data_IF_015732904366
#
_entry.id   IF_015732904366
#
_cell.length_a   1.000
_cell.length_b   1.000
_cell.length_c   1.000
_cell.angle_alpha   90.00
_cell.angle_beta   90.00
_cell.angle_gamma   90.00
#
_symmetry.space_group_name_H-M   'P 1'
#
loop_
_entity.id
_entity.type
_entity.pdbx_description
1 polymer ?
#
# COMPACT_ATOMS: atom_id res chain seq x y z
N UNK A 1 2.42 -4.18 -21.14
CA UNK A 1 3.47 -3.82 -21.40
C UNK A 1 4.06 -5.36 -20.48
N UNK A 2 4.85 -6.18 -21.47
CA UNK A 2 5.54 -6.98 -20.80
C UNK A 2 7.40 -6.59 -20.94
N UNK A 3 7.78 -6.70 -19.93
CA UNK A 3 9.26 -6.06 -19.36
C UNK A 3 10.31 -7.28 -18.74
N UNK A 4 11.42 -7.31 -18.61
CA UNK A 4 12.24 -8.14 -18.19
C UNK A 4 13.12 -7.80 -16.85
N UNK A 5 12.81 -8.01 -15.86
CA UNK A 5 13.64 -7.29 -14.97
C UNK A 5 15.38 -8.04 -15.04
N UNK A 6 16.71 -7.02 -14.54
CA UNK A 6 18.13 -7.44 -14.88
C UNK A 6 18.36 -8.71 -13.71
N UNK A 7 17.33 -9.30 -13.19
CA UNK A 7 17.65 -10.79 -13.04
C UNK A 7 16.78 -12.01 -13.53
N UNK A 8 16.58 -11.52 -14.73
CA UNK A 8 15.39 -12.51 -16.01
C UNK A 8 16.34 -13.17 -17.03
N UNK A 9 18.21 -13.08 -16.56
CA UNK A 9 19.08 -13.78 -17.07
C UNK A 9 19.65 -12.89 -18.08
N UNK A 10 20.75 -13.42 -18.64
CA UNK A 10 21.45 -12.75 -20.11
C UNK A 10 21.30 -13.68 -20.90
N UNK A 11 20.52 -12.95 -22.26
CA UNK A 11 20.27 -13.70 -23.65
C UNK A 11 21.69 -13.53 -24.38
N UNK A 12 22.28 -14.48 -24.34
CA UNK A 12 23.77 -14.39 -25.50
C UNK A 12 23.27 -14.06 -27.06
N UNK A 13 24.40 -13.04 -27.34
CA UNK A 13 23.94 -12.80 -28.92
C UNK A 13 23.64 -13.83 -29.82
N UNK A 14 22.87 -13.60 -30.24
CA UNK A 14 21.69 -14.48 -31.42
C UNK A 14 21.47 -15.96 -30.73
N UNK A 15 20.91 -16.26 -29.11
CA UNK A 15 20.23 -16.89 -28.41
C UNK A 15 18.53 -16.46 -28.57
N UNK A 16 17.31 -17.49 -28.24
CA UNK A 16 15.93 -17.11 -28.06
C UNK A 16 16.12 -17.62 -26.65
N UNK A 17 15.10 -16.49 -26.40
CA UNK A 17 14.11 -17.20 -24.77
C UNK A 17 12.75 -18.10 -25.29
N UNK A 18 12.75 -18.63 -26.84
CA UNK A 18 11.10 -18.81 -27.15
C UNK A 18 10.12 -18.13 -27.42
N UNK A 19 9.05 -19.19 -27.36
CA UNK A 19 7.53 -17.92 -27.29
C UNK A 19 7.51 -17.21 -25.50
N UNK A 20 7.28 -16.57 -26.03
CA UNK A 20 6.97 -16.25 -24.23
C UNK A 20 5.39 -15.44 -24.90
N UNK A 21 4.29 -16.25 -24.02
CA UNK A 21 3.04 -16.41 -24.32
C UNK A 21 2.41 -15.31 -22.95
N UNK A 22 1.73 -14.46 -23.68
CA UNK A 22 0.86 -13.89 -22.65
C UNK A 22 -0.67 -14.07 -23.14
N UNK A 23 -1.56 -14.59 -22.93
CA UNK A 23 -2.97 -15.05 -23.45
C UNK A 23 -4.43 -13.89 -22.50
N UNK A 24 -5.07 -13.70 -23.20
CA UNK A 24 -6.11 -13.04 -23.17
C UNK A 24 -7.78 -13.93 -23.36
N UNK A 25 -8.07 -14.67 -22.78
CA UNK A 25 -9.44 -15.30 -22.72
C UNK A 25 -10.35 -14.89 -22.30
N UNK A 26 -11.71 -15.85 -22.91
CA UNK A 26 -12.65 -15.33 -22.60
C UNK A 26 -13.40 -16.50 -21.93
N UNK A 27 -13.94 -16.60 -20.49
CA UNK A 27 -14.17 -17.60 -19.43
C UNK A 27 -15.26 -18.83 -20.58
N UNK A 28 -15.95 -17.68 -21.21
CA UNK A 28 -17.30 -18.62 -22.04
C UNK A 28 -16.50 -19.06 -23.51
N UNK A 29 -15.43 -19.18 -23.89
CA UNK A 29 -14.66 -19.53 -25.11
C UNK A 29 -15.08 -19.13 -26.36
N UNK A 30 -16.38 -17.95 -26.24
CA UNK A 30 -16.32 -17.42 -27.22
C UNK A 30 -15.32 -16.37 -28.15
N UNK A 31 -15.11 -16.49 -29.34
CA UNK A 31 -14.67 -15.26 -30.16
C UNK A 31 -14.36 -14.10 -29.46
N UNK A 32 -13.21 -13.35 -29.19
CA UNK A 32 -12.75 -11.64 -29.20
C UNK A 32 -13.56 -10.84 -29.98
N UNK A 33 -13.51 -9.88 -30.12
CA UNK A 33 -13.70 -9.11 -31.49
C UNK A 33 -12.56 -8.43 -31.10
N UNK A 34 -11.71 -8.00 -32.89
CA UNK A 34 -10.71 -7.76 -33.05
C UNK A 34 -10.08 -7.09 -33.77
N UNK A 35 -11.54 -6.41 -34.27
CA UNK A 35 -11.16 -5.65 -35.43
C UNK A 35 -10.43 -4.21 -35.18
N UNK A 36 -10.70 -3.88 -34.03
CA UNK A 36 -9.52 -2.83 -33.68
C UNK A 36 -8.38 -3.09 -32.47
N UNK A 37 -7.81 -4.44 -32.94
CA UNK A 37 -6.58 -4.37 -31.94
C UNK A 37 -5.30 -4.54 -33.22
N UNK A 38 -4.81 -3.65 -33.23
CA UNK A 38 -3.45 -3.37 -34.27
C UNK A 38 -2.57 -4.25 -34.31
N UNK A 39 -2.40 -4.88 -33.40
CA UNK A 39 -1.29 -6.34 -33.19
C UNK A 39 -2.02 -7.63 -33.28
N UNK A 40 -3.55 -7.51 -33.49
CA UNK A 40 -4.10 -9.11 -34.41
C UNK A 40 -3.91 -9.40 -35.59
N UNK A 41 -3.56 -10.27 -35.85
CA UNK A 41 -3.99 -10.77 -37.52
C UNK A 41 -3.93 -12.16 -37.23
N UNK A 42 -5.62 -12.74 -37.98
CA UNK A 42 -6.20 -13.71 -38.12
C UNK A 42 -5.19 -14.50 -38.77
N UNK A 43 -4.28 -14.54 -40.09
CA UNK A 43 -3.22 -14.72 -40.27
C UNK A 43 -1.90 -15.67 -39.53
N UNK A 44 -2.17 -15.27 -38.97
CA UNK A 44 -0.57 -15.66 -37.98
C UNK A 44 -0.96 -16.72 -37.28
N UNK A 45 -1.29 -17.74 -38.06
CA UNK A 45 -1.40 -19.01 -36.95
C UNK A 45 -0.32 -19.57 -36.40
N UNK A 46 1.22 -19.35 -36.56
CA UNK A 46 2.24 -20.05 -36.06
C UNK A 46 3.17 -18.48 -35.72
N UNK A 47 4.17 -18.61 -34.84
CA UNK A 47 5.06 -17.55 -34.54
C UNK A 47 5.82 -16.77 -35.87
N UNK A 48 5.13 -15.13 -35.84
CA UNK A 48 6.05 -15.11 -37.41
C UNK A 48 6.31 -13.22 -36.41
N UNK A 49 7.35 -12.49 -37.59
CA UNK A 49 7.45 -11.69 -37.23
C UNK A 49 6.62 -10.27 -36.94
N UNK A 50 6.34 -9.52 -36.39
CA UNK A 50 5.11 -8.50 -36.25
C UNK A 50 5.55 -7.33 -36.27
N UNK A 51 6.07 -6.26 -37.15
CA UNK A 51 5.93 -4.90 -36.91
C UNK A 51 4.97 -3.96 -36.25
N UNK A 52 3.84 -4.48 -35.67
CA UNK A 52 3.43 -3.86 -35.30
C UNK A 52 3.34 -3.83 -33.90
N UNK A 53 4.08 -5.10 -33.39
CA UNK A 53 3.98 -5.38 -31.76
C UNK A 53 5.61 -4.56 -31.61
N UNK A 54 5.95 -3.59 -30.67
CA UNK A 54 7.20 -2.90 -30.39
C UNK A 54 7.75 -3.58 -29.51
N UNK A 55 9.15 -3.54 -29.55
CA UNK A 55 10.12 -4.05 -28.45
C UNK A 55 10.86 -2.78 -28.46
N UNK A 56 11.46 -2.70 -26.97
CA UNK A 56 12.22 -1.48 -26.24
C UNK A 56 13.74 -2.56 -25.76
N UNK A 57 14.69 -1.73 -26.00
CA UNK A 57 15.57 -1.60 -25.20
C UNK A 57 16.38 -0.66 -24.51
N UNK A 58 16.41 -0.43 -23.28
CA UNK A 58 16.93 0.52 -22.46
C UNK A 58 16.02 1.73 -22.55
N UNK A 59 14.60 1.58 -23.24
CA UNK A 59 14.13 2.69 -23.46
C UNK A 59 14.02 3.11 -25.23
N UNK A 60 14.88 2.54 -25.92
CA UNK A 60 15.09 3.13 -26.93
C UNK A 60 14.13 1.94 -28.21
N UNK A 61 13.57 2.48 -28.84
CA UNK A 61 12.87 1.18 -30.33
C UNK A 61 13.91 0.60 -30.65
N UNK A 62 14.15 -0.99 -30.64
CA UNK A 62 14.65 -1.68 -31.21
C UNK A 62 13.85 -2.52 -32.27
N UNK A 63 12.68 -2.64 -32.47
CA UNK A 63 11.84 -3.57 -33.02
C UNK A 63 10.49 -2.86 -33.49
N UNK A 64 9.80 -2.96 -34.33
CA UNK A 64 8.58 -2.43 -34.58
C UNK A 64 8.22 -1.40 -35.14
N UNK A 65 7.08 -1.10 -35.54
CA UNK A 65 6.81 0.15 -35.60
C UNK A 65 5.50 0.57 -34.73
N UNK A 66 5.43 1.56 -34.09
CA UNK A 66 4.72 2.48 -33.65
C UNK A 66 3.53 2.82 -34.08
N UNK A 67 2.75 3.01 -33.58
CA UNK A 67 1.58 3.55 -34.24
C UNK A 67 1.12 4.76 -34.80
N UNK A 68 1.49 5.44 -35.76
CA UNK A 68 1.62 6.35 -36.59
C UNK A 68 0.45 6.90 -36.42
N UNK A 69 0.10 8.66 -35.15
CA UNK A 69 -1.14 9.56 -35.85
C UNK A 69 -1.05 10.12 -36.85
N UNK A 70 -1.78 9.66 -37.97
CA UNK A 70 -1.99 10.74 -39.01
C UNK A 70 -2.50 12.19 -38.93
N UNK A 71 -2.03 12.88 -38.57
CA UNK A 71 -2.44 14.05 -39.02
C UNK A 71 -1.47 15.22 -39.32
N UNK A 72 -1.68 16.20 -39.80
CA UNK A 72 -0.18 17.13 -39.75
C UNK A 72 -0.14 18.21 -38.75
N UNK A 73 1.13 17.84 -38.17
CA UNK A 73 1.69 18.77 -36.99
C UNK A 73 3.22 18.56 -37.37
N UNK A 74 3.91 19.71 -37.15
CA UNK A 74 5.44 19.55 -37.78
C UNK A 74 6.69 19.31 -36.37
N UNK A 75 7.37 18.65 -36.69
CA UNK A 75 8.56 18.63 -35.38
C UNK A 75 8.04 19.12 -34.06
N UNK A 76 7.38 18.54 -33.23
CA UNK A 76 7.64 18.50 -31.80
C UNK A 76 7.48 17.32 -31.13
N UNK A 77 8.84 17.32 -30.78
CA UNK A 77 9.10 16.17 -29.78
C UNK A 77 7.73 15.89 -28.64
N UNK A 78 6.99 14.70 -29.25
CA UNK A 78 5.64 14.22 -28.79
C UNK A 78 5.65 14.54 -27.53
N UNK A 79 4.61 15.16 -27.03
CA UNK A 79 4.90 15.13 -25.27
C UNK A 79 5.46 14.10 -24.31
N UNK A 80 6.35 13.80 -23.96
CA UNK A 80 7.16 13.10 -23.06
C UNK A 80 5.19 12.66 -22.27
N UNK A 81 5.17 11.36 -22.32
CA UNK A 81 3.77 10.91 -21.15
C UNK A 81 4.21 11.44 -20.27
N UNK A 82 3.76 12.68 -19.82
CA UNK A 82 4.12 13.19 -18.64
C UNK A 82 4.20 11.86 -16.98
N UNK A 83 5.21 11.68 -17.06
CA UNK A 83 5.48 11.00 -15.49
C UNK A 83 4.34 11.33 -14.22
N UNK A 84 3.90 10.27 -13.85
CA UNK A 84 3.15 10.73 -12.60
C UNK A 84 3.72 12.39 -11.86
N UNK A 85 2.80 13.24 -11.78
CA UNK A 85 2.83 14.19 -10.89
C UNK A 85 3.80 14.09 -9.91
N UNK A 86 5.15 14.38 -9.99
CA UNK A 86 6.12 14.71 -8.69
C UNK A 86 5.61 14.85 -7.25
N UNK A 87 6.06 14.07 -6.47
CA UNK A 87 5.61 13.93 -5.20
C UNK A 87 4.46 13.42 -4.90
N UNK A 88 3.84 11.99 -5.29
CA UNK A 88 2.79 11.37 -5.16
C UNK A 88 3.28 9.84 -4.72
N UNK A 89 2.91 9.59 -3.85
CA UNK A 89 2.44 8.24 -3.66
C UNK A 89 1.05 7.55 -3.65
N UNK A 90 0.57 6.49 -4.78
CA UNK A 90 -0.41 5.89 -4.28
C UNK A 90 0.00 4.28 -4.27
N UNK A 91 -1.24 3.56 -3.68
CA UNK A 91 -1.39 2.44 -3.85
C UNK A 91 -3.10 1.66 -3.70
N UNK A 92 -3.29 1.11 -4.84
CA UNK A 92 -4.81 0.28 -3.83
C UNK A 92 -4.93 -1.13 -3.84
N UNK A 93 -3.43 -1.40 -3.83
CA UNK A 93 -3.54 -3.08 -3.03
C UNK A 93 -3.88 -3.90 -4.24
N UNK A 94 -3.86 -3.76 -5.72
CA UNK A 94 -4.23 -4.79 -6.36
C UNK A 94 -3.46 -5.70 -6.76
N UNK A 95 -2.87 -6.40 -6.26
CA UNK A 95 -2.12 -7.70 -6.11
C UNK A 95 -2.44 -9.28 -5.63
N UNK A 96 -2.08 -10.04 -6.87
CA UNK A 96 -2.88 -11.27 -6.59
C UNK A 96 -2.36 -12.11 -5.16
N UNK A 97 -1.20 -11.70 -4.32
CA UNK A 97 -0.52 -12.30 -3.01
C UNK A 97 0.69 -11.72 -2.54
N UNK A 98 0.66 -12.30 -1.61
CA UNK A 98 2.09 -11.51 -0.87
C UNK A 98 3.47 -12.17 -1.66
N UNK A 99 3.74 -13.00 -2.49
CA UNK A 99 4.40 -13.51 -2.92
C UNK A 99 4.59 -12.76 -4.55
N UNK A 100 3.42 -12.09 -4.65
CA UNK A 100 3.25 -11.38 -6.06
C UNK A 100 4.65 -10.20 -6.60
N UNK A 101 5.07 -11.05 -7.50
CA UNK A 101 6.50 -9.65 -7.69
C UNK A 101 6.47 -8.31 -7.56
N UNK A 102 4.91 -7.95 -8.25
CA UNK A 102 4.51 -6.29 -8.11
C UNK A 102 4.87 -5.84 -6.76
N UNK A 103 4.21 -6.86 -5.89
CA UNK A 103 4.02 -5.89 -4.67
C UNK A 103 5.47 -5.81 -4.10
N UNK A 104 6.80 -6.63 -3.77
CA UNK A 104 8.11 -6.00 -4.00
C UNK A 104 8.69 -5.46 -4.47
N UNK A 105 8.02 -5.30 -6.20
CA UNK A 105 8.90 -4.09 -6.93
C UNK A 105 8.10 -2.65 -6.83
N UNK A 106 6.61 -2.69 -5.85
CA UNK A 106 6.18 -1.33 -6.08
C UNK A 106 6.66 -0.97 -4.20
N UNK A 107 7.79 -1.82 -3.75
CA UNK A 107 7.99 -1.18 -2.58
C UNK A 107 7.96 -1.63 -1.46
N UNK A 108 6.82 -2.56 -1.22
CA UNK A 108 6.25 -3.13 0.11
C UNK A 108 7.04 -4.52 0.76
N UNK A 109 6.86 -4.40 1.73
CA UNK A 109 7.21 -6.12 2.26
C UNK A 109 6.29 -6.38 3.32
N UNK A 110 6.22 -7.69 3.49
CA UNK A 110 5.37 -8.58 4.79
C UNK A 110 6.16 -8.69 5.59
N UNK A 111 5.80 -8.16 6.69
CA UNK A 111 6.82 -8.90 7.76
C UNK A 111 7.14 -10.32 8.02
N UNK A 112 8.69 -10.51 8.46
CA UNK A 112 8.64 -11.60 8.37
C UNK A 112 9.75 -11.89 10.01
N UNK A 113 10.30 -10.56 10.45
CA UNK A 113 11.09 -10.31 11.41
C UNK A 113 10.00 -10.23 12.43
N UNK A 114 11.31 -10.82 13.19
CA UNK A 114 10.83 -11.05 15.18
C UNK A 114 11.21 -9.54 15.93
N UNK A 115 10.61 -9.29 16.55
CA UNK A 115 10.46 -8.13 17.66
C UNK A 115 9.39 -7.67 17.88
N UNK A 116 8.70 -6.69 18.52
CA UNK A 116 8.15 -5.84 18.93
C UNK A 116 7.19 -4.86 17.85
N UNK A 117 5.95 -4.23 17.83
CA UNK A 117 5.19 -4.64 19.20
C UNK A 117 4.58 -5.77 19.10
N UNK A 118 3.64 -6.42 20.45
CA UNK A 118 3.10 -7.44 20.17
C UNK A 118 3.73 -8.38 20.54
N UNK A 119 3.11 -9.60 20.49
CA UNK A 119 3.67 -11.40 21.01
C UNK A 119 4.99 -11.52 19.98
N UNK A 120 5.57 -11.44 21.23
CA UNK A 120 6.98 -11.57 20.37
C UNK A 120 7.38 -13.01 18.95
N UNK A 121 7.66 -12.42 18.26
CA UNK A 121 8.21 -13.70 17.70
C UNK A 121 7.45 -13.95 16.74
N UNK A 122 6.28 -13.86 16.66
CA UNK A 122 4.87 -13.95 15.69
C UNK A 122 4.53 -13.62 14.65
N UNK A 123 4.84 -12.17 14.31
CA UNK A 123 4.94 -11.88 13.08
C UNK A 123 4.94 -13.01 11.96
N UNK A 124 4.08 -12.68 10.82
CA UNK A 124 3.61 -14.18 9.76
C UNK A 124 3.69 -13.18 8.17
N UNK A 125 4.38 -13.25 7.28
CA UNK A 125 3.75 -12.70 6.14
C UNK A 125 2.60 -13.26 5.63
N UNK A 126 2.64 -15.04 5.62
CA UNK A 126 0.75 -15.83 5.17
C UNK A 126 0.10 -14.69 6.00
N UNK A 127 -0.19 -13.84 6.92
CA UNK A 127 -1.45 -12.95 7.76
C UNK A 127 -1.65 -11.55 6.41
N UNK A 128 -0.80 -11.46 5.35
CA UNK A 128 -1.10 -10.89 4.68
C UNK A 128 -1.43 -11.67 3.62
N UNK A 129 -2.70 -10.65 2.97
CA UNK A 129 -3.73 -11.07 1.67
C UNK A 129 -4.32 -10.21 0.79
N UNK A 130 -4.70 -10.30 -0.15
CA UNK A 130 -5.48 -9.17 -1.19
C UNK A 130 -6.62 -9.74 -1.76
N UNK A 131 -7.87 -9.93 -0.95
CA UNK A 131 -9.22 -10.86 -1.11
C UNK A 131 -9.76 -9.89 -2.49
N UNK A 132 -10.30 -10.29 -2.84
CA UNK A 132 -11.30 -9.73 -3.64
C UNK A 132 -12.55 -9.01 -2.78
N UNK A 133 -13.20 -7.83 -2.38
CA UNK A 133 -14.07 -6.84 -1.86
C UNK A 133 -14.81 -5.91 -2.10
N UNK A 134 -16.25 -6.38 -2.56
CA UNK A 134 -16.97 -5.21 -2.91
C UNK A 134 -17.34 -4.17 -2.43
N UNK A 135 -16.90 -4.05 -0.76
CA UNK A 135 -17.29 -2.80 -0.13
C UNK A 135 -15.84 -2.28 -0.38
N UNK A 136 -14.83 -2.26 -1.22
CA UNK A 136 -13.54 -1.44 -1.16
C UNK A 136 -13.83 -0.74 -2.54
N UNK A 137 -13.43 0.44 -3.09
CA UNK A 137 -13.03 0.65 -4.13
C UNK A 137 -12.09 -0.05 -5.03
N UNK A 138 -12.42 -0.37 -6.15
CA UNK A 138 -11.45 -0.96 -7.39
C UNK A 138 -11.98 -2.90 -6.95
N UNK A 139 -12.44 -3.16 -5.80
CA UNK A 139 -13.07 -4.09 -5.91
C UNK A 139 -12.45 -5.32 -5.12
N UNK A 140 -11.12 -4.63 -4.15
CA UNK A 140 -9.91 -6.02 -4.03
C UNK A 140 -9.70 -4.81 -2.64
N UNK A 141 -9.18 -5.33 -1.67
CA UNK A 141 -7.89 -4.94 -0.56
C UNK A 141 -6.73 -5.76 -0.24
N UNK A 142 -6.02 -4.83 0.64
CA UNK A 142 -5.29 -5.28 1.17
C UNK A 142 -6.21 -5.83 2.58
N UNK A 143 -5.49 -7.13 3.23
CA UNK A 143 -5.80 -7.98 4.57
C UNK A 143 -5.06 -8.27 5.41
N UNK A 144 -4.93 -7.73 6.78
CA UNK A 144 -4.49 -8.25 7.73
C UNK A 144 -4.77 -8.72 8.58
N UNK A 145 -4.34 -10.06 8.84
CA UNK A 145 -5.26 -10.71 9.35
C UNK A 145 -4.65 -11.25 11.05
N UNK A 146 -4.72 -11.16 11.68
CA UNK A 146 -4.54 -11.50 13.35
C UNK A 146 -5.10 -12.71 13.67
N UNK A 147 -4.57 -13.98 14.25
CA UNK A 147 -5.09 -14.71 14.56
C UNK A 147 -4.21 -15.83 15.92
N UNK A 148 -4.94 -16.04 16.76
CA UNK A 148 -4.57 -16.84 18.13
C UNK A 148 -5.40 -17.84 18.75
N UNK A 149 -5.09 -18.75 19.53
CA UNK A 149 -5.98 -19.51 20.49
C UNK A 149 -5.46 -19.28 21.58
N UNK A 150 -4.91 -17.92 22.38
CA UNK A 150 -4.53 -17.64 23.69
C UNK A 150 -2.33 -18.34 23.82
N UNK A 151 -2.35 -19.04 23.04
CA UNK A 151 -0.81 -19.71 22.78
C UNK A 151 0.13 -18.96 21.88
N UNK A 152 0.96 -18.36 22.76
CA UNK A 152 2.63 -17.87 21.62
C UNK A 152 2.58 -18.55 20.56
N UNK A 153 2.87 -20.06 20.35
CA UNK A 153 3.27 -20.73 19.46
C UNK A 153 1.84 -20.52 18.01
N UNK A 154 0.84 -20.62 18.76
CA UNK A 154 -0.32 -20.46 17.27
C UNK A 154 -0.36 -19.17 17.80
N UNK A 155 -0.13 -17.89 17.46
CA UNK A 155 -0.08 -17.05 17.49
C UNK A 155 0.47 -16.28 15.99
N UNK A 156 0.03 -15.45 15.33
CA UNK A 156 -0.05 -14.87 14.10
C UNK A 156 -0.64 -13.68 13.93
N UNK A 157 0.48 -12.69 13.79
CA UNK A 157 0.25 -11.14 13.65
C UNK A 157 0.88 -10.61 12.32
N UNK A 158 -0.30 -9.84 11.75
CA UNK A 158 0.50 -9.35 10.45
C UNK A 158 0.98 -7.62 10.50
N UNK A 159 2.06 -7.49 9.30
CA UNK A 159 2.14 -6.00 8.94
C UNK A 159 2.77 -5.33 7.40
N UNK A 160 2.46 -4.78 6.73
CA UNK A 160 2.68 -4.69 5.84
C UNK A 160 3.50 -3.04 5.52
N UNK A 161 4.70 -3.27 5.76
CA UNK A 161 5.17 -1.26 5.18
C UNK A 161 5.91 -1.66 4.51
N UNK A 162 6.63 0.11 4.05
CA UNK A 162 7.36 0.15 2.86
C UNK A 162 8.96 -0.22 3.45
N UNK A 163 9.71 -0.65 2.03
CA UNK A 163 11.21 -1.27 2.33
C UNK A 163 12.22 -0.16 3.24
N UNK A 164 11.81 1.02 2.44
CA UNK A 164 12.37 1.91 2.79
C UNK A 164 11.48 3.49 2.93
N UNK A 165 12.19 4.43 3.59
CA UNK A 165 11.62 5.95 4.04
C UNK A 165 10.63 6.11 2.70
N UNK A 166 9.68 6.25 2.81
CA UNK A 166 8.79 7.36 1.50
C UNK A 166 8.38 8.81 2.18
N UNK A 167 7.77 9.20 3.27
CA UNK A 167 7.35 10.07 3.73
C UNK A 167 8.05 10.65 4.82
N UNK A 168 7.83 12.07 4.21
CA UNK A 168 8.64 13.02 5.41
C UNK A 168 7.77 14.40 5.59
N UNK A 169 6.84 15.06 5.01
CA UNK A 169 6.40 16.43 4.68
C UNK A 169 5.22 16.32 3.77
N UNK A 170 3.66 16.45 4.21
CA UNK A 170 2.81 17.14 3.15
C UNK A 170 1.40 16.25 3.71
N UNK A 171 1.02 15.49 3.00
CA UNK A 171 -0.23 15.10 3.21
C UNK A 171 -0.21 13.08 3.03
N UNK A 172 -0.61 12.24 3.81
CA UNK A 172 -0.80 11.35 4.07
C UNK A 172 -1.85 10.58 4.20
N UNK A 173 -2.75 9.41 3.89
CA UNK A 173 -3.62 9.45 3.51
C UNK A 173 -4.39 8.15 3.59
N UNK A 174 -5.02 7.15 4.32
CA UNK A 174 -5.20 5.75 3.90
C UNK A 174 -7.04 5.88 4.44
N UNK A 175 -7.37 4.71 3.44
CA UNK A 175 -8.48 4.34 3.67
C UNK A 175 -8.84 2.56 4.07
N UNK A 176 -9.35 2.68 5.25
CA UNK A 176 -8.82 1.64 6.63
C UNK A 176 -10.12 1.16 6.90
N UNK A 177 -10.71 -0.39 7.17
CA UNK A 177 -11.66 -0.47 7.73
C UNK A 177 -11.01 -1.47 8.76
N UNK A 178 -11.64 -1.32 10.27
CA UNK A 178 -11.77 -1.65 11.16
C UNK A 178 -12.48 -2.95 11.58
N UNK A 179 -12.56 -3.62 12.31
CA UNK A 179 -13.41 -4.28 13.10
C UNK A 179 -13.52 -4.24 14.36
N UNK A 180 -14.74 -4.40 15.74
CA UNK A 180 -14.83 -4.09 16.57
C UNK A 180 -14.99 -5.65 17.09
N UNK A 181 -15.22 -6.71 16.15
CA UNK A 181 -15.12 -7.96 16.95
C UNK A 181 -14.30 -9.09 16.09
N UNK A 182 -13.98 -10.20 16.51
CA UNK A 182 -13.28 -11.00 15.61
C UNK A 182 -13.93 -11.74 14.61
N UNK A 183 -13.57 -11.49 13.32
CA UNK A 183 -14.22 -12.42 12.08
C UNK A 183 -14.38 -13.83 12.93
N UNK A 184 -13.69 -14.51 13.45
CA UNK A 184 -13.97 -15.64 13.79
C UNK A 184 -13.72 -15.96 15.60
N UNK A 185 -14.61 -16.24 16.12
CA UNK A 185 -14.46 -16.53 17.89
C UNK A 185 -14.84 -15.99 18.68
N UNK A 186 -14.50 -15.98 19.99
CA UNK A 186 -14.88 -15.29 20.94
C UNK A 186 -14.52 -13.95 21.09
N UNK A 187 -15.32 -12.84 21.41
CA UNK A 187 -14.57 -11.34 21.44
C UNK A 187 -14.19 -10.95 22.75
N UNK A 188 -13.13 -10.09 22.83
CA UNK A 188 -12.32 -9.61 24.34
C UNK A 188 -11.20 -9.31 24.11
N UNK A 189 -10.41 -9.79 22.98
CA UNK A 189 -9.23 -9.45 22.67
C UNK A 189 -8.37 -8.45 22.70
N UNK A 190 -7.26 -7.74 23.51
CA UNK A 190 -6.96 -6.73 22.94
C UNK A 190 -6.07 -6.58 21.81
N UNK A 191 -6.65 -6.39 21.02
CA UNK A 191 -6.12 -5.98 19.64
C UNK A 191 -5.76 -4.64 18.91
N UNK A 192 -4.74 -4.26 18.68
CA UNK A 192 -4.44 -2.95 17.97
C UNK A 192 -4.13 -3.15 16.25
N UNK A 193 -4.91 -2.60 15.88
CA UNK A 193 -5.26 -2.17 14.36
C UNK A 193 -4.84 -1.06 14.05
N UNK A 194 -3.16 -0.49 13.19
CA UNK A 194 -2.34 0.68 13.01
C UNK A 194 -2.19 0.90 11.79
N UNK A 195 -2.15 1.84 11.53
CA UNK A 195 -1.66 2.30 10.53
C UNK A 195 -0.25 3.68 11.04
N UNK A 196 0.93 3.63 10.48
CA UNK A 196 1.29 4.39 11.15
C UNK A 196 2.50 4.82 9.75
N UNK A 197 3.46 5.87 10.31
CA UNK A 197 4.90 6.27 9.74
C UNK A 197 5.82 6.57 10.62
N UNK A 198 6.80 5.15 10.21
CA UNK A 198 8.21 4.59 11.42
C UNK A 198 9.27 5.53 10.72
N UNK A 199 10.21 5.91 11.64
CA UNK A 199 11.87 5.89 11.31
C UNK A 199 12.13 4.86 10.96
N UNK A 200 13.47 4.84 10.00
CA UNK A 200 13.73 3.26 9.72
C UNK A 200 14.65 2.68 10.85
N UNK A 201 15.28 3.53 12.17
CA UNK A 201 15.73 2.89 13.22
C UNK A 201 15.27 3.59 14.39
N UNK A 202 14.89 3.00 15.60
CA UNK A 202 14.09 3.12 16.88
C UNK A 202 15.60 4.12 17.35
N UNK A 203 16.62 3.90 17.09
CA UNK A 203 17.39 4.70 17.50
C UNK A 203 18.48 5.88 16.74
N UNK A 204 17.50 6.01 15.85
CA UNK A 204 17.68 7.29 15.06
C UNK A 204 17.67 8.87 16.32
N UNK A 205 18.89 9.47 15.92
CA UNK A 205 18.75 10.83 16.88
C UNK A 205 17.74 11.86 16.31
N UNK A 206 17.21 11.43 14.98
CA UNK A 206 15.87 11.80 14.25
C UNK A 206 14.81 10.94 14.49
N UNK A 207 14.84 10.49 15.39
CA UNK A 207 13.56 9.78 15.34
C UNK A 207 11.98 9.70 15.51
N UNK A 208 10.83 9.86 14.45
CA UNK A 208 9.71 10.25 14.08
C UNK A 208 8.82 9.06 13.74
N UNK A 209 7.38 9.16 14.54
CA UNK A 209 6.63 8.01 14.60
C UNK A 209 5.35 8.62 14.49
N UNK A 210 4.63 8.36 13.81
CA UNK A 210 3.34 9.20 13.45
C UNK A 210 2.19 7.92 13.82
N UNK A 211 1.50 8.00 14.49
CA UNK A 211 0.84 6.73 14.58
C UNK A 211 -0.89 6.80 14.47
N UNK A 212 -1.92 5.86 13.89
CA UNK A 212 -3.34 6.13 14.63
C UNK A 212 -3.24 4.67 15.45
N UNK A 213 -3.70 3.78 16.30
CA UNK A 213 -3.66 2.92 16.76
C UNK A 213 -5.22 2.33 17.30
N UNK A 214 -6.07 2.06 16.73
CA UNK A 214 -7.13 1.41 17.29
C UNK A 214 -7.15 0.19 17.99
N UNK A 215 -7.86 0.24 18.94
CA UNK A 215 -8.17 -0.60 20.15
C UNK A 215 -9.53 -1.27 20.38
N UNK A 216 -10.50 -2.18 19.51
CA UNK A 216 -12.00 -2.05 20.03
C UNK A 216 -11.95 -2.60 21.02
N UNK A 217 -11.60 -3.11 21.99
CA UNK A 217 -11.94 -3.89 23.09
C UNK A 217 -10.56 -2.87 24.15
N UNK A 218 -9.83 -1.95 23.80
CA UNK A 218 -8.79 -1.30 24.51
C UNK A 218 -7.74 -1.82 24.76
N UNK A 219 -7.11 -1.71 25.95
CA UNK A 219 -5.58 -2.31 25.45
C UNK A 219 -4.65 -1.15 26.33
N UNK A 220 -2.93 -1.58 26.92
CA UNK A 220 -2.51 -1.00 27.41
C UNK A 220 -3.26 -0.40 28.87
N UNK A 221 -3.61 -1.29 29.13
CA UNK A 221 -4.44 -0.90 30.78
C UNK A 221 -5.40 0.07 30.60
N UNK A 222 -6.37 0.54 29.55
CA UNK A 222 -7.30 1.15 29.79
C UNK A 222 -8.44 0.58 28.64
N UNK A 223 -9.59 1.06 28.55
CA UNK A 223 -10.98 0.63 28.18
C UNK A 223 -10.82 0.69 26.98
N UNK A 224 -12.07 0.25 25.58
CA UNK A 224 -12.12 0.66 24.94
C UNK A 224 -13.61 1.05 24.54
N UNK A 225 -13.70 0.73 23.19
CA UNK A 225 -12.74 1.08 21.95
C UNK A 225 -12.23 2.48 21.90
N UNK A 226 -10.99 2.55 21.28
CA UNK A 226 -10.12 3.80 21.39
C UNK A 226 -9.48 3.73 20.32
N UNK A 227 -9.17 4.82 19.84
CA UNK A 227 -7.97 5.32 18.97
C UNK A 227 -7.11 5.93 19.67
N UNK A 228 -5.53 5.43 19.91
CA UNK A 228 -4.77 6.28 20.52
C UNK A 228 -3.85 6.86 18.81
N UNK A 229 -3.81 7.93 19.24
CA UNK A 229 -3.30 9.03 17.66
C UNK A 229 -2.16 9.65 18.51
N UNK A 230 -0.70 9.53 17.76
CA UNK A 230 0.16 9.48 18.48
C UNK A 230 1.00 10.22 17.45
N UNK A 231 2.70 11.21 18.06
CA UNK A 231 3.41 11.63 17.34
C UNK A 231 4.84 11.44 18.18
N UNK A 232 5.38 10.47 18.16
CA UNK A 232 6.45 10.10 18.89
C UNK A 232 7.85 11.06 18.16
N UNK A 233 8.69 11.24 19.75
CA UNK A 233 9.92 11.68 19.31
C UNK A 233 11.34 10.83 19.60
N UNK A 234 10.73 9.98 20.52
CA UNK A 234 12.01 9.08 21.00
C UNK A 234 11.48 7.58 22.09
N UNK A 235 11.29 6.54 21.66
CA UNK A 235 10.38 5.44 21.78
C UNK A 235 11.46 5.35 23.36
N UNK A 236 12.42 5.49 23.41
CA UNK A 236 13.32 5.01 25.03
C UNK A 236 13.24 5.91 25.85
N UNK A 237 12.44 7.41 25.47
CA UNK A 237 12.56 8.12 26.69
C UNK A 237 10.74 8.31 26.70
N UNK A 238 10.39 7.24 25.94
CA UNK A 238 8.53 7.57 26.45
C UNK A 238 8.11 8.85 25.64
N UNK A 239 8.69 10.01 24.79
CA UNK A 239 8.84 11.30 24.74
C UNK A 239 7.71 10.97 23.34
N UNK A 240 6.66 11.43 23.99
CA UNK A 240 6.03 11.76 22.77
C UNK A 240 4.68 13.16 22.76
N UNK A 241 3.81 13.56 21.49
CA UNK A 241 2.60 13.69 22.33
C UNK A 241 1.63 12.70 21.52
N UNK A 242 0.25 12.80 22.53
CA UNK A 242 -1.05 11.83 22.20
C UNK A 242 -2.27 12.53 22.49
N UNK A 243 -3.10 11.45 21.90
CA UNK A 243 -4.52 12.08 22.22
C UNK A 243 -5.53 10.63 21.86
N UNK A 244 -6.43 9.99 23.18
CA UNK A 244 -7.55 9.46 22.82
C UNK A 244 -8.86 9.89 22.09
N UNK A 245 -9.06 8.56 21.05
CA UNK A 245 -10.10 8.99 20.64
C UNK A 245 -11.75 8.30 21.08
N UNK A 246 -12.18 7.54 21.95
CA UNK A 246 -12.90 6.67 22.68
C UNK A 246 -14.44 7.06 21.68
N UNK A 247 -14.22 6.34 20.98
CA UNK A 247 -15.15 5.47 19.87
C UNK A 247 -15.33 4.59 19.44
N UNK A 248 -16.42 3.55 19.12
CA UNK A 248 -16.57 2.75 17.97
C UNK A 248 -16.11 3.18 16.54
N UNK A 249 -15.10 2.19 15.72
CA UNK A 249 -14.34 2.74 14.39
C UNK A 249 -14.78 0.95 13.61
N UNK A 250 -15.58 0.83 13.74
CA UNK A 250 -16.02 -0.80 12.71
C UNK A 250 -16.46 -0.20 11.98
N UNK A 251 -15.86 -0.52 10.74
CA UNK A 251 -16.29 -0.18 9.41
C UNK A 251 -15.36 0.83 8.81
N UNK A 252 -15.45 0.65 7.35
CA UNK A 252 -14.01 2.05 7.07
C UNK A 252 -14.12 3.42 7.11
N UNK A 253 -13.09 3.74 7.37
CA UNK A 253 -12.92 4.88 7.47
C UNK A 253 -11.23 6.15 6.84
N UNK A 254 -12.01 7.16 6.82
CA UNK A 254 -10.68 7.84 6.18
C UNK A 254 -9.58 8.35 7.51
N UNK A 255 -8.44 8.19 7.26
CA UNK A 255 -7.37 8.28 8.00
C UNK A 255 -6.29 8.99 7.58
N UNK A 256 -5.86 10.54 7.83
CA UNK A 256 -5.13 11.23 7.32
C UNK A 256 -4.35 12.22 8.35
N UNK A 257 -2.61 12.23 7.72
CA UNK A 257 -2.00 13.01 8.69
C UNK A 257 -1.40 13.87 8.00
N UNK A 258 -1.21 15.44 8.26
CA UNK A 258 -0.45 16.08 7.08
C UNK A 258 0.51 16.70 8.70
N UNK A 259 1.62 16.64 8.00
CA UNK A 259 2.96 17.35 8.61
C UNK A 259 3.54 18.41 7.67
N UNK A 260 3.45 19.65 7.86
CA UNK A 260 3.96 20.71 7.49
C UNK A 260 4.58 21.62 8.83
N UNK A 261 5.77 22.12 8.39
CA UNK A 261 6.95 22.49 9.17
C UNK A 261 6.63 22.31 10.38
N UNK A 262 6.47 23.15 11.37
CA UNK A 262 6.40 21.95 12.91
C UNK A 262 5.21 21.74 13.58
N UNK A 263 4.12 21.11 12.68
CA UNK A 263 2.68 20.87 12.84
C UNK A 263 2.37 20.05 12.75
N UNK A 264 1.67 18.93 13.40
CA UNK A 264 1.10 17.45 12.33
C UNK A 264 -0.28 17.78 13.12
N UNK A 265 -1.18 17.42 11.97
CA UNK A 265 -2.71 17.40 12.16
C UNK A 265 -3.13 16.61 11.97
N UNK A 266 -3.93 15.23 12.49
CA UNK A 266 -4.70 14.25 12.28
C UNK A 266 -5.80 14.17 12.09
N UNK A 267 -6.89 13.85 11.49
CA UNK A 267 -8.31 13.63 10.85
C UNK A 267 -8.87 12.51 10.70
N UNK A 268 -9.67 12.13 11.18
CA UNK A 268 -10.60 10.79 10.94
C UNK A 268 -11.72 11.07 10.26
N UNK A 269 -12.24 10.72 8.98
CA UNK A 269 -13.32 10.64 8.38
C UNK A 269 -13.67 12.25 7.96
N UNK A 270 -12.56 13.39 7.55
CA UNK A 270 -12.28 14.57 7.59
C UNK A 270 -12.55 15.71 8.79
N UNK A 271 -13.10 14.76 9.82
CA UNK A 271 -12.86 15.45 10.92
C UNK A 271 -11.54 15.82 11.85
N UNK A 272 -10.54 16.68 12.25
CA UNK A 272 -9.45 16.73 12.81
C UNK A 272 -9.66 16.47 14.21
N UNK A 273 -9.10 15.12 14.51
CA UNK A 273 -9.42 14.72 16.07
C UNK A 273 -8.14 15.13 16.85
N UNK A 274 -6.76 15.49 16.14
CA UNK A 274 -5.63 15.96 17.11
C UNK A 274 -4.39 16.47 16.35
N UNK A 275 -3.77 17.39 17.25
CA UNK A 275 -2.17 18.29 16.55
C UNK A 275 -1.90 18.18 17.38
N UNK A 276 -0.37 17.56 17.26
CA UNK A 276 1.04 17.98 17.76
C UNK A 276 1.57 19.14 16.93
N UNK A 277 2.44 19.48 17.91
CA UNK A 277 3.02 20.89 17.06
C UNK A 277 4.91 20.65 17.86
N UNK A 278 5.61 21.66 17.35
CA UNK A 278 6.97 21.74 17.98
C UNK A 278 8.10 20.33 17.57
N UNK A 279 8.18 19.97 19.17
CA UNK A 279 9.52 19.38 18.41
C UNK A 279 8.57 17.32 18.28
N UNK A 280 7.70 17.72 17.66
CA UNK A 280 6.67 16.06 17.51
C UNK A 280 6.86 16.36 16.19
N UNK A 281 6.94 17.71 15.22
CA UNK A 281 7.18 17.17 13.89
C UNK A 281 8.22 16.14 13.14
N UNK A 282 7.74 15.60 12.07
CA UNK A 282 9.01 14.68 11.44
C UNK A 282 10.27 15.66 11.34
N UNK A 283 11.31 14.76 11.57
CA UNK A 283 12.69 15.12 11.70
C UNK A 283 13.15 14.26 10.42
N UNK A 284 13.25 13.45 9.89
CA UNK A 284 13.56 12.44 8.83
C UNK A 284 12.16 12.02 8.13
N UNK A 285 12.31 11.19 6.97
CA UNK A 285 11.81 10.25 6.26
C UNK A 285 11.47 9.34 6.76
N UNK A 286 10.28 8.81 7.01
CA UNK A 286 9.62 7.67 7.36
C UNK A 286 9.00 6.55 6.39
N UNK A 287 9.18 5.28 6.76
CA UNK A 287 8.34 4.16 6.50
C UNK A 287 7.49 4.46 6.79
N UNK A 288 6.05 3.91 5.85
CA UNK A 288 4.64 3.38 6.00
C UNK A 288 4.34 2.40 6.75
N UNK A 289 3.44 2.23 7.35
CA UNK A 289 3.08 0.45 7.47
C UNK A 289 1.78 0.76 8.16
N UNK A 290 1.49 -0.86 7.96
CA UNK A 290 -0.05 -1.14 8.36
C UNK A 290 0.06 -2.28 9.57
N UNK A 291 -0.64 -2.28 10.12
CA UNK A 291 -0.55 -3.95 11.27
C UNK A 291 -1.43 -4.29 11.74
N UNK A 292 -1.96 -5.14 11.81
CA UNK A 292 -3.08 -6.03 13.07
C UNK A 292 -2.36 -7.38 14.02
N UNK A 293 -2.55 -6.43 15.65
CA UNK A 293 -1.42 -7.45 16.20
C UNK A 293 -2.18 -7.73 17.84
N UNK A 294 -1.74 -8.33 18.62
CA UNK A 294 -2.28 -8.87 20.11
C UNK A 294 -1.37 -8.34 20.87
N UNK A 295 -1.76 -7.01 21.76
CA UNK A 295 -0.98 -6.94 23.06
C UNK A 295 -0.46 -7.75 23.96
N UNK A 296 -1.94 -8.59 24.71
CA UNK A 296 -1.30 -9.56 25.33
C UNK A 296 -2.60 -10.98 24.88
N UNK A 297 -2.19 -12.41 25.43
CA UNK A 297 -3.13 -13.53 25.42
C UNK A 297 -3.74 -13.56 26.43
N UNK A 298 -4.90 -13.11 27.13
CA UNK A 298 -5.54 -13.59 28.58
C UNK A 298 -6.64 -14.48 28.15
N UNK A 299 -6.94 -14.70 26.90
CA UNK A 299 -7.61 -15.53 26.65
C UNK A 299 -7.80 -17.08 25.95
N UNK A 300 -8.35 -17.83 25.96
CA UNK A 300 -8.08 -18.96 25.45
C UNK A 300 -9.07 -19.86 23.83
N UNK A 301 -8.64 -20.23 23.25
CA UNK A 301 -9.55 -21.01 22.03
C UNK A 301 -9.33 -19.89 20.70
N UNK A 302 -9.88 -20.56 19.35
CA UNK A 302 -9.62 -19.56 18.68
C UNK A 302 -10.01 -18.40 18.03
N UNK A 303 -9.48 -17.85 17.99
CA UNK A 303 -10.01 -16.19 17.53
C UNK A 303 -9.20 -15.69 16.59
N UNK A 304 -9.94 -14.66 15.56
CA UNK A 304 -9.60 -14.28 13.93
C UNK A 304 -9.59 -13.09 13.81
N UNK A 305 -9.26 -11.80 13.81
CA UNK A 305 -9.21 -10.11 13.94
C UNK A 305 -8.61 -10.27 12.17
N UNK A 306 -9.64 -9.04 11.50
CA UNK A 306 -9.23 -8.67 10.07
C UNK A 306 -8.96 -7.15 9.87
N UNK A 307 -7.99 -6.63 10.07
CA UNK A 307 -7.57 -4.94 9.59
C UNK A 307 -7.87 -5.33 8.17
N UNK A 308 -8.69 -4.26 7.29
CA UNK A 308 -8.32 -4.01 5.73
C UNK A 308 -7.93 -2.37 5.44
N UNK A 309 -7.25 -2.82 4.22
CA UNK A 309 -7.04 -1.30 3.61
C UNK A 309 -7.42 -1.22 2.17
N UNK A 310 -7.80 -0.22 1.29
CA UNK A 310 -8.59 -0.25 0.28
C UNK A 310 -7.18 0.65 -0.31
N UNK A 311 -6.75 1.78 0.27
CA UNK A 311 -5.84 2.22 -0.20
C UNK A 311 -4.88 3.67 0.29
N UNK A 312 -3.85 3.74 -0.02
CA UNK A 312 -3.21 4.90 0.80
C UNK A 312 -2.50 5.52 -0.33
N UNK A 313 -2.58 6.98 -0.24
CA UNK A 313 -2.27 7.97 -0.82
C UNK A 313 -1.33 8.99 -0.13
N UNK A 314 0.06 9.51 -0.31
CA UNK A 314 0.89 10.92 -0.34
C UNK A 314 0.67 11.49 -1.20
N UNK A 315 0.90 12.75 -0.49
CA UNK A 315 1.40 13.94 -1.48
C UNK A 315 2.56 14.79 -0.91
N UNK A 316 3.38 14.56 -1.20
CA UNK A 316 4.80 15.69 -0.81
C UNK A 316 4.29 17.00 -0.96
N UNK A 317 4.86 17.47 0.79
CA UNK A 317 5.13 18.93 0.83
C UNK A 317 3.71 19.84 1.18
N UNK A 318 2.75 19.28 0.00
CA UNK A 318 1.44 19.76 0.12
C UNK A 318 0.48 19.37 1.43
N UNK A 319 -0.22 20.70 1.90
CA UNK A 319 -1.52 20.32 2.86
C UNK A 319 -3.28 20.19 1.97
N UNK A 320 -3.46 19.26 2.18
CA UNK A 320 -4.74 18.90 1.38
C UNK A 320 -5.68 18.13 2.32
N UNK A 321 -7.19 19.15 1.81
CA UNK A 321 -8.52 18.32 2.39
C UNK A 321 -8.63 17.47 2.44
N UNK A 322 -9.58 16.69 2.93
CA UNK A 322 -10.33 15.16 2.52
C UNK A 322 -10.79 14.82 1.12
N UNK A 323 -11.46 16.43 0.88
CA UNK A 323 -12.25 16.45 -0.56
C UNK A 323 -10.81 16.34 -1.41
N UNK A 324 -10.06 16.95 -1.60
CA UNK A 324 -8.83 16.87 -2.21
C UNK A 324 -8.35 15.67 -2.73
N UNK A 325 -8.13 15.04 -1.42
CA UNK A 325 -7.60 13.31 -1.64
C UNK A 325 -8.40 12.56 -2.51
N UNK A 326 -9.87 12.83 -1.76
CA UNK A 326 -11.10 12.02 -2.51
C UNK A 326 -10.93 12.29 -4.31
N UNK A 327 -10.81 13.48 -4.16
CA UNK A 327 -10.60 14.08 -5.87
C UNK A 327 -9.72 12.89 -6.70
N UNK A 328 -8.50 13.66 -5.72
CA UNK A 328 -7.06 12.93 -6.29
C UNK A 328 -7.18 11.14 -6.52
N UNK A 329 -8.13 10.13 -5.31
CA UNK A 329 -7.25 9.00 -5.42
C UNK A 329 -8.83 8.52 -6.41
N UNK A 330 -9.88 9.30 -6.71
CA UNK A 330 -10.96 8.73 -7.46
C UNK A 330 -10.35 8.80 -9.01
N UNK A 331 -9.83 10.30 -9.52
CA UNK A 331 -9.03 10.49 -10.70
C UNK A 331 -7.79 9.37 -10.69
N UNK A 332 -7.53 8.79 -9.72
CA UNK A 332 -6.80 7.54 -10.26
C UNK A 332 -7.23 6.36 -10.45
N UNK A 333 -7.95 6.13 -9.82
CA UNK A 333 -8.71 4.95 -10.15
C UNK A 333 -9.66 4.92 -11.58
N UNK A 334 -10.55 6.38 -11.70
CA UNK A 334 -10.62 6.73 -13.04
C UNK A 334 -9.86 6.14 -14.40
N UNK A 335 -8.26 6.71 -13.78
CA UNK A 335 -7.52 6.79 -15.22
C UNK A 335 -6.92 5.01 -14.58
N UNK A 336 -7.66 3.90 -14.29
CA UNK A 336 -6.81 2.71 -14.01
C UNK A 336 -5.17 2.24 -13.29
N UNK A 337 -4.91 3.55 -12.77
CA UNK A 337 -3.56 3.50 -11.68
C UNK A 337 -4.04 2.99 -10.57
N UNK A 338 -3.55 1.36 -10.28
CA UNK A 338 -3.25 0.70 -8.77
C UNK A 338 -2.27 1.31 -8.37
N UNK A 339 -1.34 1.76 -9.08
CA UNK A 339 0.38 2.28 -8.23
C UNK A 339 0.89 3.27 -8.87
N UNK A 340 1.09 4.34 -7.90
CA UNK A 340 2.55 5.37 -8.32
C UNK A 340 3.42 5.90 -7.35
N UNK A 341 4.25 5.87 -7.39
CA UNK A 341 5.48 6.27 -5.90
C UNK A 341 6.59 7.17 -7.09
N UNK A 342 5.87 9.09 -6.84
CA UNK A 342 7.06 9.56 -7.57
C UNK A 342 7.78 10.33 -6.31
N UNK A 343 7.15 10.02 -5.06
CA UNK A 343 7.80 10.72 -3.63
C UNK A 343 9.71 11.17 -4.00
N UNK A 344 9.98 12.22 -3.45
CA UNK A 344 11.55 12.56 -3.87
C UNK A 344 11.94 10.94 -2.90
N UNK A 345 13.47 10.71 -3.66
CA UNK A 345 14.60 10.45 -3.28
C UNK A 345 15.65 10.80 -2.92
N UNK A 346 15.70 11.00 -1.88
CA UNK A 346 16.15 12.19 -0.56
C UNK A 346 17.53 12.02 -1.88
#
# INVERSE_FOLDING_TARGET
MIGFTSTAGQLAPGKSTQGIGLQLYRLDHKKLAQDNDRSFDPKAIRYQPSKKVTAYLSGSLAWGQEPSRQGPLADQDGPAVPGPPPGIMFDDFHYTGRDDPALAANGWMARTESGGPGIHGTYNANATSFPADQSAMGGQALQLQASTDGASSHTRQAELSTKAPVFFTGTLAARVFFTDKPAKGSDGDHVNHAFNTISASGQSPKYSELDYEYQPNGGWGATGPKMDVVSWRSTKQGDRDTRAVSRPLAGWHLLMITATGDEVTYLIDGKKVFTSRGKSAPKERMKIQFSSWFIDLPFTGPRTWDMRVNWVYARDGKIMSAAEVKEAVDGLYASGINHVQSMPKD
#
